data_IF_488054068821
#
_entry.id   IF_488054068821
#
_cell.length_a   1.000
_cell.length_b   1.000
_cell.length_c   1.000
_cell.angle_alpha   90.00
_cell.angle_beta   90.00
_cell.angle_gamma   90.00
#
_symmetry.space_group_name_H-M   'P 1'
#
loop_
_entity.id
_entity.type
_entity.pdbx_description
1 polymer ?
#
# COMPACT_ATOMS: atom_id res chain seq x y z
N UNK A 1 -3.16 -2.79 -16.79
CA UNK A 1 -1.62 -2.66 -15.94
C UNK A 1 -2.25 -1.73 -14.53
N UNK A 2 -1.52 -2.84 -13.17
CA UNK A 2 -1.74 -2.68 -11.98
C UNK A 2 -0.38 -2.31 -11.12
N UNK A 3 -0.73 -2.01 -9.86
CA UNK A 3 0.41 -1.19 -9.44
C UNK A 3 -0.16 -1.76 -7.38
N UNK A 4 0.36 -3.26 -7.47
CA UNK A 4 0.08 -3.32 -6.20
C UNK A 4 1.09 -2.66 -4.76
N UNK A 5 0.24 -2.54 -3.66
CA UNK A 5 0.99 -2.28 -2.10
C UNK A 5 1.68 -3.32 -1.61
N UNK A 6 1.63 -4.75 -2.29
CA UNK A 6 1.96 -5.66 -1.26
C UNK A 6 1.88 -5.48 0.38
N UNK A 7 0.54 -5.21 0.52
CA UNK A 7 0.27 -4.75 2.15
C UNK A 7 -0.17 -6.43 2.41
N UNK A 8 0.07 -6.17 4.07
CA UNK A 8 -0.25 -8.08 4.59
C UNK A 8 -1.15 -7.03 5.87
N UNK A 9 -1.95 -8.22 5.90
CA UNK A 9 -2.86 -7.66 7.81
C UNK A 9 -2.44 -8.98 8.55
N UNK A 10 -1.72 -8.62 10.26
CA UNK A 10 -1.49 -9.39 10.72
C UNK A 10 -2.92 -10.02 11.82
N UNK A 11 -3.00 -11.13 12.16
CA UNK A 11 -4.04 -11.46 13.41
C UNK A 11 -4.39 -10.27 13.89
N UNK A 12 -5.96 -9.90 14.49
CA UNK A 12 -6.65 -9.39 14.87
C UNK A 12 -6.99 -10.19 16.41
N UNK A 13 -6.40 -10.51 16.92
CA UNK A 13 -7.21 -10.64 18.42
C UNK A 13 -7.28 -9.95 19.65
N UNK A 14 -8.54 -8.93 19.00
CA UNK A 14 -9.30 -7.91 19.50
C UNK A 14 -10.38 -8.53 20.13
N UNK A 15 -10.64 -8.54 21.68
CA UNK A 15 -11.53 -8.92 22.72
C UNK A 15 -11.84 -7.61 22.90
N UNK A 16 -13.43 -6.99 23.04
CA UNK A 16 -14.21 -6.52 24.21
C UNK A 16 -15.26 -6.94 24.22
N UNK A 17 -15.33 -7.20 25.80
CA UNK A 17 -15.90 -7.53 27.04
C UNK A 17 -16.49 -9.11 26.05
N UNK A 18 -15.58 -9.76 25.88
CA UNK A 18 -15.52 -11.20 25.61
C UNK A 18 -15.78 -11.55 24.16
N UNK A 19 -16.48 -10.67 23.40
CA UNK A 19 -16.90 -10.02 21.92
C UNK A 19 -15.69 -10.31 21.08
N UNK A 20 -15.50 -11.26 19.83
CA UNK A 20 -14.32 -10.65 18.93
C UNK A 20 -15.20 -9.89 18.14
N UNK A 21 -13.81 -9.23 18.06
CA UNK A 21 -13.55 -7.95 17.05
C UNK A 21 -13.58 -8.29 15.61
N UNK A 22 -14.42 -7.56 14.84
CA UNK A 22 -14.42 -7.70 13.25
C UNK A 22 -13.50 -6.38 12.67
N UNK A 23 -13.41 -6.27 11.49
CA UNK A 23 -12.53 -5.43 10.73
C UNK A 23 -12.90 -5.17 9.38
N UNK A 24 -13.01 -3.47 9.11
CA UNK A 24 -13.41 -3.12 7.70
C UNK A 24 -12.14 -2.76 7.48
N UNK A 25 -12.41 -1.95 5.86
CA UNK A 25 -11.09 -1.15 5.27
C UNK A 25 -12.18 -0.27 4.93
N UNK A 26 -11.27 1.29 5.82
CA UNK A 26 -11.88 1.90 4.91
C UNK A 26 -10.36 2.78 4.32
N UNK A 27 -10.89 3.09 3.37
CA UNK A 27 -10.01 4.06 1.69
C UNK A 27 -10.20 5.37 1.60
N UNK A 28 -9.72 6.13 2.43
CA UNK A 28 -9.80 7.64 2.12
C UNK A 28 -8.63 8.32 0.69
N UNK A 29 -9.50 8.45 -0.52
CA UNK A 29 -8.70 9.06 -1.53
C UNK A 29 -8.48 10.35 -1.61
N UNK A 30 -6.92 11.07 -1.70
CA UNK A 30 -6.65 12.06 -1.59
C UNK A 30 -6.49 12.78 -2.54
N UNK A 31 -6.00 11.66 -3.71
CA UNK A 31 -6.26 12.10 -4.86
C UNK A 31 -6.01 11.29 -6.00
N UNK A 32 -6.57 10.92 -7.12
CA UNK A 32 -6.35 9.76 -8.06
C UNK A 32 -6.29 10.56 -9.51
N UNK A 33 -4.90 10.35 -10.67
CA UNK A 33 -5.11 11.18 -11.85
C UNK A 33 -6.31 10.44 -12.81
N UNK A 34 -6.14 9.05 -12.77
CA UNK A 34 -7.46 8.40 -13.61
C UNK A 34 -6.87 6.81 -12.96
N UNK A 35 -8.12 6.42 -14.12
CA UNK A 35 -8.23 4.89 -13.30
C UNK A 35 -8.88 4.52 -12.32
N UNK A 36 -8.41 3.81 -11.66
CA UNK A 36 -8.92 3.10 -10.21
C UNK A 36 -8.18 2.30 -9.03
N UNK A 37 -8.28 3.09 -7.90
CA UNK A 37 -7.68 2.37 -7.02
C UNK A 37 -9.17 0.61 -6.44
N UNK A 38 -8.40 -0.35 -6.26
CA UNK A 38 -9.11 -1.63 -6.09
C UNK A 38 -8.98 -1.63 -5.14
N UNK A 39 -9.52 -2.51 -3.73
CA UNK A 39 -9.22 -3.03 -2.76
C UNK A 39 -9.88 -3.92 -2.35
N UNK A 40 -9.27 -4.76 -1.71
CA UNK A 40 -9.90 -5.83 -1.09
C UNK A 40 -9.65 -6.43 0.24
N UNK A 41 -10.29 -6.71 1.00
CA UNK A 41 -10.31 -7.45 2.61
C UNK A 41 -10.89 -8.78 2.84
N UNK A 42 -10.02 -9.90 3.04
CA UNK A 42 -11.00 -10.56 3.27
C UNK A 42 -11.63 -11.38 2.26
N UNK A 43 -11.74 -11.16 1.26
CA UNK A 43 -12.30 -11.18 -0.16
C UNK A 43 -13.26 -10.68 -0.60
N UNK A 44 -13.63 -9.20 0.46
CA UNK A 44 -14.88 -8.39 0.23
C UNK A 44 -14.28 -6.89 -0.61
N UNK A 45 -14.19 -7.21 -1.70
CA UNK A 45 -13.47 -6.48 -2.95
C UNK A 45 -14.72 -4.82 -3.14
N UNK A 46 -14.00 -4.07 -3.52
CA UNK A 46 -14.70 -2.69 -3.84
C UNK A 46 -13.87 -1.84 -4.81
N UNK A 47 -13.84 -0.68 -5.51
CA UNK A 47 -13.13 0.24 -5.99
C UNK A 47 -13.34 1.69 -5.68
N UNK A 48 -12.53 2.71 -5.98
CA UNK A 48 -12.84 4.12 -5.70
C UNK A 48 -12.20 4.41 -7.17
N UNK A 49 -12.83 5.51 -7.64
CA UNK A 49 -12.68 6.16 -9.04
C UNK A 49 -12.42 7.51 -8.95
N UNK A 50 -12.62 8.28 -7.47
CA UNK A 50 -12.86 9.61 -7.71
C UNK A 50 -12.01 9.81 -6.09
N UNK A 51 -11.88 11.11 -5.96
CA UNK A 51 -11.04 11.39 -4.44
C UNK A 51 -12.80 11.44 -3.31
N UNK A 52 -12.33 10.37 -2.37
CA UNK A 52 -13.61 10.51 -1.58
C UNK A 52 -13.24 9.28 -0.28
N UNK A 53 -13.97 8.89 0.20
CA UNK A 53 -13.63 7.84 1.26
C UNK A 53 -15.13 6.80 1.12
N UNK A 54 -14.18 5.64 0.64
CA UNK A 54 -15.03 4.05 0.65
C UNK A 54 -15.11 3.39 1.38
N UNK A 55 -15.29 2.43 1.71
CA UNK A 55 -15.34 1.08 2.67
C UNK A 55 -15.66 -0.53 2.00
N UNK A 56 -14.77 -0.82 2.21
CA UNK A 56 -14.89 -2.69 2.03
C UNK A 56 -16.18 -2.88 3.10
N UNK A 57 -16.62 -4.39 3.06
CA UNK A 57 -17.16 -5.27 4.27
C UNK A 57 -15.93 -5.61 4.86
N UNK A 58 -16.34 -6.32 5.60
CA UNK A 58 -15.02 -6.35 6.77
C UNK A 58 -15.88 -8.06 7.41
N UNK A 59 -14.57 -8.24 7.98
CA UNK A 59 -14.57 -9.53 8.93
C UNK A 59 -13.31 -10.01 10.07
N UNK A 60 -13.94 -11.36 10.44
CA UNK A 60 -12.50 -11.81 11.53
C UNK A 60 -11.11 -11.84 10.68
N UNK A 61 -10.09 -11.48 11.42
CA UNK A 61 -8.76 -11.15 10.71
C UNK A 61 -8.22 -12.40 11.39
N UNK A 62 -8.11 -13.69 11.54
CA UNK A 62 -7.85 -14.72 12.30
C UNK A 62 -6.27 -15.27 11.77
N UNK A 63 -6.06 -14.99 10.17
CA UNK A 63 -4.25 -15.51 10.23
C UNK A 63 -4.24 -14.09 9.16
N UNK A 64 -2.30 -14.78 8.66
CA UNK A 64 -1.63 -13.42 8.26
C UNK A 64 -2.73 -13.61 6.47
N UNK A 65 -3.03 -12.55 6.19
CA UNK A 65 -3.90 -12.10 4.98
C UNK A 65 -3.33 -11.42 4.01
N UNK A 66 -3.47 -11.59 2.62
CA UNK A 66 -3.14 -10.32 1.59
C UNK A 66 -4.25 -8.92 1.88
N UNK A 67 -3.81 -7.61 2.21
CA UNK A 67 -4.69 -6.14 2.05
C UNK A 67 -4.13 -6.00 0.64
N UNK A 68 -5.09 -6.95 -0.59
CA UNK A 68 -4.84 -6.23 -2.06
C UNK A 68 -5.69 -5.24 -1.92
N UNK A 69 -4.48 -4.27 -1.98
CA UNK A 69 -4.78 -2.59 -2.79
C UNK A 69 -3.72 -2.66 -3.76
N UNK A 70 -4.38 -2.13 -5.19
CA UNK A 70 -3.80 -1.92 -6.56
C UNK A 70 -4.06 -0.32 -6.83
N UNK A 71 -3.37 0.30 -7.51
CA UNK A 71 -3.88 0.68 -8.98
C UNK A 71 -3.98 0.29 -10.13
N UNK A 72 -5.20 0.46 -10.58
CA UNK A 72 -5.12 0.02 -11.95
C UNK A 72 -5.01 0.94 -12.67
N UNK A 73 -4.28 1.37 -13.67
CA UNK A 73 -3.29 2.74 -14.21
C UNK A 73 -3.61 2.70 -15.71
N UNK A 74 -5.03 1.55 -15.91
CA UNK A 74 -5.30 2.07 -17.91
C UNK A 74 -6.31 2.52 -17.90
N UNK A 75 -6.49 3.46 -18.69
CA UNK A 75 -7.38 4.25 -19.68
C UNK A 75 -8.64 3.11 -20.39
N UNK A 76 -9.82 3.80 -19.58
CA UNK A 76 -10.86 2.53 -20.12
C UNK A 76 -11.26 2.89 -21.12
N UNK A 77 -11.02 4.10 -21.75
CA UNK A 77 -11.33 4.41 -23.24
C UNK A 77 -10.72 3.69 -24.63
N UNK A 78 -8.64 4.17 -24.05
CA UNK A 78 -8.25 3.75 -24.90
C UNK A 78 -7.14 2.00 -24.29
N UNK A 79 -8.05 2.04 -23.39
CA UNK A 79 -6.92 0.70 -22.65
C UNK A 79 -5.49 0.08 -22.79
N UNK A 80 -4.98 1.73 -22.92
CA UNK A 80 -3.28 1.96 -22.96
C UNK A 80 -3.08 2.10 -21.23
N UNK A 81 -1.83 2.14 -20.90
CA UNK A 81 -1.47 2.47 -19.30
C UNK A 81 -1.07 4.23 -19.76
N UNK A 82 -1.59 4.87 -18.94
CA UNK A 82 -1.14 6.50 -18.71
C UNK A 82 -0.62 6.73 -17.16
N UNK A 83 0.54 7.77 -18.06
CA UNK A 83 1.09 8.15 -16.84
C UNK A 83 0.47 9.05 -15.23
N UNK A 84 0.85 9.35 -14.16
CA UNK A 84 -0.01 9.73 -13.22
C UNK A 84 0.42 9.43 -11.98
N UNK A 85 -0.81 9.82 -10.98
CA UNK A 85 -0.33 9.36 -9.82
C UNK A 85 -1.75 9.05 -8.95
N UNK A 86 -2.02 8.12 -7.57
CA UNK A 86 -3.39 8.19 -6.50
C UNK A 86 -2.27 8.10 -5.42
N UNK A 87 -3.10 8.54 -4.43
CA UNK A 87 -2.82 8.77 -2.80
C UNK A 87 -3.86 8.82 -2.36
N UNK A 88 -3.60 7.67 -1.39
CA UNK A 88 -5.23 7.29 -0.39
C UNK A 88 -4.79 7.02 0.62
N UNK A 89 -5.69 6.93 2.21
CA UNK A 89 -4.94 6.63 3.09
C UNK A 89 -6.11 5.38 3.78
N UNK A 90 -4.73 4.41 3.81
CA UNK A 90 -5.93 3.00 4.14
C UNK A 90 -6.09 2.67 5.93
N UNK A 91 -7.44 2.73 6.17
CA UNK A 91 -7.14 2.83 7.88
C UNK A 91 -8.06 1.04 8.19
N UNK A 92 -7.91 0.35 8.94
CA UNK A 92 -8.63 -0.58 9.36
C UNK A 92 -9.22 -0.06 10.50
N UNK A 93 -10.68 -0.05 10.50
CA UNK A 93 -11.68 0.00 10.89
C UNK A 93 -12.30 -1.21 12.14
N UNK A 94 -11.84 -1.20 13.41
CA UNK A 94 -12.52 -2.44 14.75
C UNK A 94 -13.90 -1.90 14.49
N UNK A 95 -14.42 -3.27 14.52
CA UNK A 95 -16.50 -3.55 14.24
C UNK A 95 -16.82 -4.38 15.11
N UNK A 96 -17.46 -4.40 15.78
CA UNK A 96 -18.75 -5.68 16.13
C UNK A 96 -19.74 -5.60 14.73
N UNK A 97 -19.26 -6.76 14.46
CA UNK A 97 -20.29 -7.62 13.23
C UNK A 97 -21.31 -8.13 13.98
N UNK A 98 -22.35 -8.18 13.37
CA UNK A 98 -23.74 -8.66 14.12
C UNK A 98 -24.42 -9.08 12.79
N UNK A 99 -25.13 -10.82 12.77
CA UNK A 99 -25.64 -11.33 11.78
C UNK A 99 -27.19 -10.62 11.97
N UNK A 100 -27.63 -9.73 11.00
CA UNK A 100 -29.07 -9.45 10.70
C UNK A 100 -30.27 -10.54 10.06
N UNK A 101 -29.48 -11.43 9.90
CA UNK A 101 -30.19 -12.86 9.21
C UNK A 101 -29.95 -13.13 8.02
N UNK A 102 -30.75 -13.97 7.56
CA UNK A 102 -30.50 -14.58 5.92
C UNK A 102 -31.72 -14.02 5.26
N UNK A 103 -31.39 -13.07 3.89
CA UNK A 103 -32.70 -13.10 3.18
C UNK A 103 -33.32 -14.13 2.23
N UNK A 104 -34.31 -14.11 1.62
CA UNK A 104 -35.13 -14.80 0.55
C UNK A 104 -34.31 -15.79 -0.20
N UNK A 105 -32.80 -15.37 -0.51
CA UNK A 105 -32.31 -16.33 -1.19
C UNK A 105 -31.06 -16.94 -0.11
N UNK A 106 -31.29 -16.97 1.28
CA UNK A 106 -30.34 -17.75 1.89
C UNK A 106 -29.46 -17.22 2.31
N UNK A 107 -29.18 -15.60 1.59
CA UNK A 107 -27.46 -14.97 1.92
C UNK A 107 -27.56 -14.20 3.04
N UNK A 108 -26.28 -14.58 4.26
CA UNK A 108 -26.75 -13.92 5.33
C UNK A 108 -26.14 -12.49 5.21
N UNK A 109 -26.75 -11.51 5.68
CA UNK A 109 -26.79 -10.22 5.93
C UNK A 109 -26.31 -9.70 7.36
N UNK A 110 -25.09 -8.73 7.19
CA UNK A 110 -24.10 -8.29 8.32
C UNK A 110 -24.59 -6.69 8.92
N UNK A 111 -24.37 -6.40 9.87
CA UNK A 111 -24.43 -4.96 10.35
C UNK A 111 -22.75 -4.72 10.80
N UNK A 112 -22.31 -3.77 10.58
CA UNK A 112 -21.08 -3.49 11.24
C UNK A 112 -20.95 -2.21 12.21
N UNK A 113 -20.56 -2.16 13.10
CA UNK A 113 -20.87 -0.52 14.07
C UNK A 113 -19.58 -0.49 14.84
N UNK A 114 -19.10 0.61 13.95
CA UNK A 114 -17.41 0.83 14.58
C UNK A 114 -17.18 0.84 15.89
N UNK A 115 -16.42 1.00 16.45
CA UNK A 115 -15.81 0.60 18.05
C UNK A 115 -14.45 1.57 17.84
N UNK A 116 -13.68 1.85 17.03
CA UNK A 116 -12.36 2.30 16.98
C UNK A 116 -11.72 1.92 15.10
N UNK A 117 -10.58 2.64 15.45
CA UNK A 117 -9.88 2.33 13.98
C UNK A 117 -8.35 1.97 14.90
N UNK A 118 -7.86 0.97 14.12
CA UNK A 118 -6.40 -0.04 14.84
C UNK A 118 -5.31 0.81 13.96
N UNK A 119 -4.85 0.28 12.36
CA UNK A 119 -3.68 0.71 12.07
C UNK A 119 -4.53 1.32 10.57
N UNK A 120 -3.28 2.76 10.28
CA UNK A 120 -3.16 3.59 8.81
C UNK A 120 -2.17 3.47 8.53
N UNK A 121 -2.05 3.48 7.58
CA UNK A 121 -1.29 3.85 6.08
C UNK A 121 -1.49 4.54 5.01
N UNK A 122 -0.53 5.07 4.69
CA UNK A 122 -0.71 5.98 3.15
C UNK A 122 0.26 5.47 2.51
N UNK A 123 -0.45 5.05 1.32
CA UNK A 123 -0.15 4.56 0.02
C UNK A 123 0.16 5.88 -0.93
N UNK A 124 0.62 6.15 -2.11
CA UNK A 124 1.49 6.83 -2.82
C UNK A 124 1.71 5.95 -4.38
N UNK A 125 1.01 6.11 -4.79
CA UNK A 125 1.35 5.24 -6.25
C UNK A 125 1.63 6.24 -7.56
N UNK A 126 2.68 5.51 -8.20
CA UNK A 126 3.47 7.05 -8.89
C UNK A 126 3.83 5.91 -10.25
N UNK A 127 3.40 6.25 -11.40
CA UNK A 127 3.68 5.88 -12.78
C UNK A 127 3.89 6.49 -13.40
N UNK A 128 4.89 6.83 -14.12
CA UNK A 128 5.96 7.86 -14.93
C UNK A 128 6.80 7.13 -15.80
N UNK A 129 7.29 8.04 -16.74
CA UNK A 129 8.56 7.54 -17.23
C UNK A 129 9.83 7.24 -17.22
N UNK A 130 9.84 8.21 -15.86
CA UNK A 130 11.18 7.33 -15.30
C UNK A 130 11.10 6.40 -14.66
N UNK A 131 9.85 5.57 -14.07
CA UNK A 131 9.42 4.47 -12.90
C UNK A 131 10.49 3.23 -13.79
N UNK A 132 10.64 2.95 -14.96
CA UNK A 132 11.64 1.93 -15.32
C UNK A 132 12.93 1.74 -15.16
N UNK A 133 13.11 2.34 -13.74
CA UNK A 133 14.44 1.86 -13.45
C UNK A 133 14.74 2.69 -12.05
N UNK A 134 15.82 1.97 -10.91
CA UNK A 134 15.75 2.50 -9.89
C UNK A 134 16.79 4.67 -10.53
N UNK A 135 15.91 5.06 -10.72
CA UNK A 135 16.15 6.85 -10.82
C UNK A 135 15.44 7.43 -10.59
N UNK A 136 16.17 8.26 -9.68
CA UNK A 136 16.65 9.88 -9.18
C UNK A 136 15.81 9.44 -7.59
N UNK A 137 16.38 9.32 -6.47
CA UNK A 137 16.65 10.13 -5.60
C UNK A 137 17.36 10.86 -5.91
N UNK A 138 16.68 12.62 -6.30
CA UNK A 138 17.35 13.36 -6.59
C UNK A 138 18.50 13.66 -5.23
N UNK A 139 19.73 13.46 -5.48
CA UNK A 139 20.54 13.61 -4.49
C UNK A 139 21.27 15.03 -4.53
N UNK A 140 20.82 15.72 -5.34
CA UNK A 140 21.15 17.03 -5.65
C UNK A 140 22.23 17.50 -4.13
N UNK A 141 21.46 17.98 -3.27
CA UNK A 141 22.24 18.04 -2.07
C UNK A 141 23.08 16.98 -1.05
N UNK A 142 23.20 15.63 -1.62
CA UNK A 142 23.73 14.72 -0.92
C UNK A 142 25.37 14.55 -1.42
N UNK A 143 25.83 14.55 -0.41
CA UNK A 143 27.37 14.59 -0.40
C UNK A 143 27.64 13.21 -0.04
N UNK A 144 29.00 12.82 -0.40
CA UNK A 144 30.06 10.99 -0.22
C UNK A 144 29.88 11.15 1.25
N UNK A 145 29.69 10.42 1.79
CA UNK A 145 30.44 10.61 3.64
C UNK A 145 31.17 9.06 3.51
N UNK A 146 30.88 8.35 2.85
CA UNK A 146 31.89 6.74 2.90
C UNK A 146 31.86 6.36 1.99
N UNK A 147 32.71 5.50 1.21
CA UNK A 147 33.01 4.69 0.17
C UNK A 147 33.27 3.08 0.95
N UNK A 148 32.90 2.02 -0.09
CA UNK A 148 32.61 1.10 -0.10
C UNK A 148 33.48 0.23 -1.31
N UNK A 149 34.48 -0.79 -1.18
CA UNK A 149 34.43 -2.09 -2.45
C UNK A 149 33.11 -3.57 -1.92
N UNK A 150 33.41 -4.00 -2.69
CA UNK A 150 32.46 -4.76 -2.66
C UNK A 150 32.63 -5.93 -1.46
N UNK A 151 33.81 -5.73 -0.61
CA UNK A 151 34.17 -7.17 0.10
C UNK A 151 33.98 -6.28 1.66
N UNK A 152 33.55 -5.26 1.48
CA UNK A 152 33.44 -3.66 2.48
C UNK A 152 34.22 -3.30 3.06
N UNK A 153 35.62 -2.97 2.38
CA UNK A 153 36.70 -2.45 2.67
C UNK A 153 36.56 -0.66 2.45
N UNK A 154 36.97 -0.14 2.69
CA UNK A 154 36.60 1.28 2.96
C UNK A 154 37.10 2.01 2.09
N UNK A 155 37.50 2.93 1.15
CA UNK A 155 37.65 3.23 0.19
C UNK A 155 37.84 4.95 0.17
N UNK A 156 39.07 5.61 0.14
CA UNK A 156 39.37 6.96 -0.49
C UNK A 156 39.13 7.25 -1.46
N UNK A 157 38.51 6.64 -2.68
CA UNK A 157 38.24 7.58 -3.94
C UNK A 157 37.98 6.07 -4.76
N UNK A 158 37.08 5.88 -5.62
CA UNK A 158 36.25 5.40 -6.70
C UNK A 158 37.17 4.73 -7.17
N UNK A 159 37.58 3.59 -7.08
CA UNK A 159 37.88 2.14 -7.91
C UNK A 159 37.42 1.67 -9.18
N UNK A 160 37.72 0.75 -10.00
CA UNK A 160 37.79 -0.02 -10.97
C UNK A 160 36.83 -0.96 -10.07
N UNK A 161 35.68 -1.33 -10.78
CA UNK A 161 34.81 -2.58 -10.24
C UNK A 161 33.55 -1.69 -9.39
N UNK A 162 32.63 -2.80 -8.47
CA UNK A 162 31.99 -2.25 -7.82
C UNK A 162 31.96 -1.34 -6.91
N UNK A 163 32.02 -0.10 -6.43
CA UNK A 163 32.03 1.12 -5.86
C UNK A 163 30.03 0.75 -4.83
N UNK A 164 30.48 0.99 -3.19
CA UNK A 164 28.70 1.09 -2.99
C UNK A 164 29.68 2.61 -2.12
N UNK A 165 28.33 3.26 -2.03
CA UNK A 165 28.72 5.21 -1.90
C UNK A 165 27.32 4.88 -0.43
N UNK A 166 28.20 5.22 0.72
CA UNK A 166 27.22 6.18 2.01
C UNK A 166 27.02 7.40 1.50
N UNK A 167 25.51 8.14 1.67
CA UNK A 167 25.55 9.81 1.28
C UNK A 167 24.88 9.62 2.87
N UNK A 168 25.18 11.62 2.79
CA UNK A 168 24.98 12.64 4.05
C UNK A 168 23.43 12.58 4.61
N UNK A 169 22.69 11.98 3.21
CA UNK A 169 21.14 11.83 3.59
C UNK A 169 20.98 10.27 3.96
N UNK A 170 21.81 9.57 4.78
CA UNK A 170 21.58 8.19 5.03
C UNK A 170 21.51 7.47 3.91
N UNK A 171 21.39 7.43 2.49
CA UNK A 171 21.26 6.69 1.50
C UNK A 171 22.55 5.70 1.12
N UNK A 172 22.25 4.40 0.57
CA UNK A 172 23.38 3.99 0.50
C UNK A 172 23.00 3.96 -1.54
N UNK A 173 24.03 4.38 -2.33
CA UNK A 173 24.32 4.26 -3.86
C UNK A 173 25.05 3.23 -4.79
N UNK A 174 24.87 1.95 -5.21
CA UNK A 174 25.96 1.06 -5.99
C UNK A 174 26.14 1.92 -7.26
N UNK A 175 27.53 1.76 -7.89
CA UNK A 175 27.83 1.84 -9.14
C UNK A 175 29.25 1.65 -9.74
N UNK A 176 29.36 0.41 -10.78
CA UNK A 176 30.73 0.25 -11.29
C UNK A 176 31.16 1.27 -12.06
N UNK A 177 32.46 1.70 -11.76
CA UNK A 177 33.28 2.08 -12.71
C UNK A 177 34.21 1.99 -13.80
#
# INVERSE_FOLDING_TARGET
MQIPTGLWIKPIKTVLNGEKLAVKLRVDVENIDHGSIAFCLLGNCSSAKDKGTYESNGGFVDKLDDLQTEWKIVDEETHKAKYGEAKAKLTLVVCRKKSLGKDDFGVEHFEYKNVGESSTVTVHFIYNEKSTGINGISNADATVVARYAADGTRLSAPQKGLNIVKLSNGKTMKYIK
#
